data_IF_748469638486
#
_entry.id   IF_748469638486
#
_cell.length_a   1.000
_cell.length_b   1.000
_cell.length_c   1.000
_cell.angle_alpha   90.00
_cell.angle_beta   90.00
_cell.angle_gamma   90.00
#
_symmetry.space_group_name_H-M   'P 1'
#
loop_
_entity.id
_entity.type
_entity.pdbx_description
1 polymer ?
#
# COMPACT_ATOMS: atom_id res chain seq x y z
N UNK A 1 3.01 -4.77 6.10
CA UNK A 1 3.72 -5.76 5.12
C UNK A 1 4.90 -5.44 5.22
N UNK A 2 5.21 -3.89 4.93
CA UNK A 2 6.13 -3.37 4.36
C UNK A 2 7.59 -3.65 5.08
N UNK A 3 7.48 -4.14 6.69
CA UNK A 3 8.47 -4.46 7.28
C UNK A 3 9.23 -5.69 6.38
N UNK A 4 7.69 -6.94 5.95
CA UNK A 4 8.13 -8.47 5.74
C UNK A 4 9.18 -8.33 4.46
N UNK A 5 9.27 -7.10 3.56
CA UNK A 5 9.64 -7.13 2.10
C UNK A 5 11.37 -6.44 2.95
N UNK A 6 10.91 -5.77 3.78
CA UNK A 6 12.85 -5.41 4.27
C UNK A 6 13.28 -6.35 4.87
N UNK A 7 12.72 -7.21 5.49
CA UNK A 7 13.41 -8.57 6.37
C UNK A 7 13.91 -9.51 5.19
N UNK A 8 13.09 -9.76 4.29
CA UNK A 8 13.45 -10.14 2.83
C UNK A 8 14.38 -9.65 1.81
N UNK A 9 14.25 -8.26 1.47
CA UNK A 9 15.56 -7.73 1.02
C UNK A 9 16.57 -8.19 2.16
N UNK A 10 16.94 -7.72 2.98
CA UNK A 10 18.27 -7.85 3.93
C UNK A 10 18.46 -9.27 3.86
N UNK A 11 17.84 -10.22 3.30
CA UNK A 11 18.10 -12.17 3.15
C UNK A 11 18.24 -12.87 1.61
N UNK A 12 18.03 -11.97 0.86
CA UNK A 12 17.81 -12.79 -0.17
C UNK A 12 18.58 -11.31 -1.38
N UNK A 13 18.52 -11.68 -2.67
CA UNK A 13 18.77 -10.94 -3.45
C UNK A 13 17.58 -10.46 -4.19
N UNK A 14 16.70 -9.60 -3.46
CA UNK A 14 15.62 -9.03 -4.28
C UNK A 14 15.72 -7.59 -4.44
N UNK A 15 15.64 -6.78 -5.64
CA UNK A 15 15.83 -5.22 -5.81
C UNK A 15 15.33 -4.38 -4.70
N UNK A 16 16.65 -3.80 -3.93
CA UNK A 16 16.26 -2.49 -3.04
C UNK A 16 15.37 -1.27 -4.06
N UNK A 17 15.74 -0.93 -5.24
CA UNK A 17 15.20 0.00 -6.10
C UNK A 17 13.16 -0.35 -5.76
N UNK A 18 12.78 -1.71 -5.51
CA UNK A 18 11.19 -2.34 -5.25
C UNK A 18 11.34 -2.26 -3.92
N UNK A 19 12.28 -3.15 -3.23
CA UNK A 19 11.92 -3.48 -1.79
C UNK A 19 11.30 -1.71 -1.10
N UNK A 20 12.23 -0.81 -1.33
CA UNK A 20 12.54 0.26 -0.29
C UNK A 20 11.18 1.00 -0.48
N UNK A 21 10.88 1.69 -1.79
CA UNK A 21 9.76 2.05 -2.18
C UNK A 21 8.32 1.37 -1.34
N UNK A 22 7.91 0.40 -1.91
CA UNK A 22 7.28 -0.72 -1.92
C UNK A 22 6.81 -0.72 -0.01
N UNK A 23 7.78 -0.75 0.76
CA UNK A 23 8.23 -0.55 1.96
C UNK A 23 7.35 0.27 2.99
N UNK A 24 8.13 1.93 2.45
CA UNK A 24 8.32 2.99 3.17
C UNK A 24 6.94 3.59 3.06
N UNK A 25 6.31 3.54 1.99
CA UNK A 25 5.13 3.95 1.65
C UNK A 25 3.72 2.83 2.53
N UNK A 26 3.99 1.86 2.30
CA UNK A 26 3.03 0.62 3.51
C UNK A 26 2.90 1.06 4.71
N UNK A 27 4.60 1.04 5.31
CA UNK A 27 4.61 1.43 6.86
C UNK A 27 4.34 3.02 7.02
N UNK A 28 4.05 3.79 6.16
CA UNK A 28 3.49 5.35 6.70
C UNK A 28 2.18 5.29 6.70
N UNK A 29 1.64 4.57 5.61
CA UNK A 29 0.18 4.63 6.08
C UNK A 29 -0.11 3.89 7.31
N UNK A 30 0.46 2.58 7.54
CA UNK A 30 0.21 1.77 8.28
C UNK A 30 0.06 2.76 9.99
N UNK A 31 1.41 3.81 10.10
CA UNK A 31 1.34 3.81 11.13
C UNK A 31 0.76 5.13 10.96
N UNK A 32 -0.13 6.07 10.20
CA UNK A 32 -0.85 7.23 10.34
C UNK A 32 -2.01 6.25 10.55
N UNK A 33 -2.56 5.29 10.27
CA UNK A 33 -3.68 4.68 10.70
C UNK A 33 -4.58 4.37 11.69
N UNK A 34 -4.29 4.48 13.27
CA UNK A 34 -4.56 4.21 14.30
C UNK A 34 -4.56 5.98 14.39
N UNK A 35 -4.19 7.35 13.91
CA UNK A 35 -4.62 8.24 14.52
C UNK A 35 -5.92 8.70 13.70
N UNK A 36 -5.80 8.28 12.25
CA UNK A 36 -6.91 8.33 11.70
C UNK A 36 -8.15 7.52 11.94
N UNK A 37 -7.75 6.42 13.02
CA UNK A 37 -9.01 5.79 13.32
C UNK A 37 -9.51 6.55 14.49
N UNK A 38 -8.09 6.97 15.44
CA UNK A 38 -9.15 7.76 17.02
C UNK A 38 -9.57 9.39 16.13
N UNK A 39 -9.27 9.98 15.34
CA UNK A 39 -9.89 10.85 14.98
C UNK A 39 -11.03 10.51 13.88
N UNK A 40 -11.44 9.64 13.74
CA UNK A 40 -12.66 9.21 13.27
C UNK A 40 -14.04 8.54 14.39
N UNK A 41 -13.51 8.47 15.69
CA UNK A 41 -14.23 7.80 16.89
C UNK A 41 -14.18 8.86 17.55
N UNK A 42 -13.38 10.22 17.32
CA UNK A 42 -13.45 10.87 17.99
C UNK A 42 -14.40 12.32 17.72
N UNK A 43 -14.31 12.16 16.23
CA UNK A 43 -14.96 12.79 15.33
C UNK A 43 -15.78 12.73 13.49
N UNK A 44 -16.74 11.22 13.81
CA UNK A 44 -17.19 11.09 13.04
C UNK A 44 -17.36 12.21 11.38
N UNK A 45 -17.59 13.51 11.35
CA UNK A 45 -17.26 14.34 10.78
C UNK A 45 -15.97 14.43 9.93
N UNK A 46 -14.70 14.00 10.57
CA UNK A 46 -12.85 13.97 9.97
C UNK A 46 -13.10 12.97 8.73
N UNK A 47 -14.12 12.25 8.68
CA UNK A 47 -14.74 11.18 7.58
C UNK A 47 -14.67 12.15 5.74
N UNK A 48 -15.20 13.41 5.67
CA UNK A 48 -15.77 14.69 5.34
C UNK A 48 -14.16 15.48 4.97
N UNK A 49 -13.11 15.15 6.03
CA UNK A 49 -11.51 16.47 5.65
C UNK A 49 -10.86 15.69 4.76
N UNK A 50 -10.05 16.72 3.97
CA UNK A 50 -8.64 16.79 3.40
C UNK A 50 -8.17 15.95 3.59
N UNK A 51 -7.91 15.49 4.79
CA UNK A 51 -6.84 15.13 5.34
C UNK A 51 -7.04 13.86 5.01
N UNK A 52 -8.52 13.42 5.74
CA UNK A 52 -8.97 12.18 5.38
C UNK A 52 -8.90 11.07 3.67
N UNK A 53 -9.13 12.27 3.24
CA UNK A 53 -9.33 11.82 1.53
C UNK A 53 -7.89 11.95 1.28
N UNK A 54 -6.68 12.55 1.85
CA UNK A 54 -5.45 13.05 1.58
C UNK A 54 -4.79 11.07 2.16
N UNK A 55 -4.73 11.06 3.12
CA UNK A 55 -4.49 9.81 3.52
C UNK A 55 -5.04 8.44 2.63
N UNK A 56 -6.52 8.59 2.17
CA UNK A 56 -7.11 6.95 2.09
C UNK A 56 -6.16 7.61 0.10
N UNK A 57 -5.63 8.30 -0.39
CA UNK A 57 -5.16 8.71 -1.71
C UNK A 57 -3.97 8.40 -1.83
N UNK A 58 -3.48 8.62 -0.79
CA UNK A 58 -1.52 8.05 -0.43
C UNK A 58 -1.79 6.58 -0.48
N UNK A 59 -2.70 6.04 0.24
CA UNK A 59 -2.40 4.54 0.67
C UNK A 59 -3.00 3.86 -0.52
N UNK A 60 -4.01 4.19 -1.84
CA UNK A 60 -3.95 4.11 -3.07
C UNK A 60 -2.74 4.05 -4.00
N UNK A 61 -2.52 5.74 -3.72
CA UNK A 61 -1.11 5.35 -4.75
C UNK A 61 0.10 4.22 -4.59
N UNK A 62 0.40 4.41 -2.72
CA UNK A 62 0.91 3.28 -2.49
C UNK A 62 1.45 2.04 -2.75
N UNK A 63 -0.27 1.39 -2.97
CA UNK A 63 -0.73 -0.16 -3.68
C UNK A 63 -0.31 0.03 -5.01
N UNK A 64 -0.49 1.14 -5.88
CA UNK A 64 -0.61 0.86 -7.52
C UNK A 64 0.71 1.01 -7.51
N UNK A 65 1.55 2.21 -7.23
CA UNK A 65 3.03 1.94 -7.18
C UNK A 65 4.18 0.82 -6.58
N UNK A 66 3.53 0.52 -5.50
CA UNK A 66 4.26 -1.31 -5.11
C UNK A 66 3.92 -2.29 -6.22
N UNK A 67 2.59 -2.75 -6.82
CA UNK A 67 2.44 -3.14 -7.92
C UNK A 67 3.39 -2.96 -9.02
N UNK A 68 2.68 -1.88 -9.60
CA UNK A 68 3.68 -1.37 -11.26
C UNK A 68 5.04 -1.43 -10.62
N UNK A 69 5.98 -0.93 -9.30
CA UNK A 69 6.65 -0.72 -10.11
C UNK A 69 7.90 -2.70 -9.76
N UNK A 70 6.94 -3.52 -8.94
CA UNK A 70 6.88 -4.98 -8.82
C UNK A 70 6.58 -5.61 -10.27
N UNK A 71 6.12 -5.07 -11.08
CA UNK A 71 5.75 -5.59 -12.55
C UNK A 71 7.13 -5.01 -13.28
N UNK A 72 7.23 -3.56 -13.13
CA UNK A 72 8.44 -3.01 -14.14
C UNK A 72 10.11 -3.61 -13.60
N UNK A 73 9.77 -3.98 -12.17
CA UNK A 73 11.37 -4.27 -11.82
C UNK A 73 11.17 -5.92 -12.09
N UNK A 74 10.27 -6.81 -12.33
CA UNK A 74 10.29 -8.30 -12.38
C UNK A 74 10.69 -8.24 -14.63
N UNK A 75 10.40 -7.38 -14.82
CA UNK A 75 10.31 -7.02 -16.06
C UNK A 75 11.78 -6.86 -17.07
N UNK A 76 12.86 -6.14 -15.96
CA UNK A 76 13.80 -5.44 -16.11
C UNK A 76 14.56 -6.44 -15.59
N UNK A 77 14.00 -7.55 -14.55
CA UNK A 77 14.63 -8.80 -14.34
C UNK A 77 15.18 -9.55 -15.40
N UNK A 78 13.89 -9.82 -15.95
CA UNK A 78 13.88 -10.42 -16.74
C UNK A 78 15.18 -10.41 -18.39
N UNK A 79 14.86 -9.02 -18.67
CA UNK A 79 15.73 -8.38 -19.48
C UNK A 79 17.03 -8.35 -19.44
N UNK A 80 17.85 -9.18 -18.27
CA UNK A 80 19.04 -8.76 -17.79
C UNK A 80 19.80 -7.35 -17.56
N UNK A 81 18.41 -6.22 -17.33
CA UNK A 81 18.59 -5.10 -17.12
C UNK A 81 19.12 -4.73 -15.37
N UNK A 82 18.73 -6.07 -14.52
CA UNK A 82 18.74 -5.57 -12.97
C UNK A 82 18.98 -6.80 -12.48
N UNK A 83 20.24 -6.92 -11.74
CA UNK A 83 20.51 -8.32 -11.16
C UNK A 83 19.31 -8.47 -10.16
N UNK A 84 19.14 -10.01 -9.44
CA UNK A 84 18.41 -10.33 -8.36
C UNK A 84 17.19 -11.00 -9.10
N UNK A 85 16.42 -11.07 -7.97
CA UNK A 85 15.06 -11.83 -8.37
C UNK A 85 13.65 -11.58 -7.50
N UNK A 86 12.29 -11.48 -8.07
CA UNK A 86 11.86 -11.22 -7.68
C UNK A 86 10.73 -12.65 -6.77
N UNK A 87 11.52 -13.52 -7.09
CA UNK A 87 10.61 -14.91 -6.54
C UNK A 87 10.33 -15.35 -5.28
N UNK A 88 11.01 -14.56 -4.17
CA UNK A 88 10.38 -14.71 -2.79
C UNK A 88 8.98 -13.78 -2.68
N UNK A 89 8.81 -12.71 -3.51
CA UNK A 89 7.76 -12.01 -3.25
C UNK A 89 6.46 -12.89 -3.79
N UNK A 90 6.88 -14.12 -4.90
CA UNK A 90 5.79 -14.80 -5.62
C UNK A 90 5.70 -16.18 -5.21
N UNK A 91 6.66 -16.64 -3.71
CA UNK A 91 6.08 -17.23 -3.08
C UNK A 91 5.48 -17.50 -1.42
N UNK A 92 5.14 -18.67 -1.14
CA UNK A 92 4.08 -18.09 0.38
C UNK A 92 5.44 -17.66 1.40
N UNK A 93 4.80 -17.43 2.46
CA UNK A 93 3.65 -16.56 2.61
C UNK A 93 3.49 -15.24 2.10
N UNK A 94 4.88 -14.65 0.91
CA UNK A 94 4.81 -13.04 1.05
C UNK A 94 3.96 -13.10 -0.27
N UNK A 95 3.54 -13.86 -1.25
CA UNK A 95 2.93 -14.24 -2.26
C UNK A 95 1.17 -13.74 -1.86
N UNK A 96 0.91 -13.76 -0.20
CA UNK A 96 -0.23 -13.43 0.12
C UNK A 96 -0.49 -11.90 -0.27
N UNK A 97 0.55 -11.37 -0.11
CA UNK A 97 0.95 -9.97 -0.04
C UNK A 97 0.11 -8.92 -1.00
N UNK A 98 0.53 -9.24 -2.46
CA UNK A 98 0.15 -8.86 -4.01
C UNK A 98 -1.21 -9.48 -4.22
N UNK A 99 -1.41 -10.87 -3.84
CA UNK A 99 -2.40 -11.70 -4.71
C UNK A 99 -3.73 -11.18 -3.66
N UNK A 100 -3.27 -10.90 -2.08
CA UNK A 100 -4.79 -10.88 -1.09
C UNK A 100 -4.92 -9.83 -0.35
N UNK A 101 -3.65 -9.19 0.43
CA UNK A 101 -3.98 -8.03 0.90
C UNK A 101 -4.05 -6.95 0.13
N UNK A 102 -3.01 -6.71 -0.88
CA UNK A 102 -3.50 -5.66 -1.89
C UNK A 102 -4.78 -5.30 -2.28
N UNK A 103 -5.45 -6.24 -2.89
CA UNK A 103 -6.66 -6.22 -3.38
C UNK A 103 -7.22 -5.53 -2.23
N UNK A 104 -7.17 -6.37 -1.02
CA UNK A 104 -8.51 -5.79 -0.02
C UNK A 104 -8.39 -4.62 0.37
N UNK A 105 -6.81 -4.21 0.61
CA UNK A 105 -7.01 -2.86 0.92
C UNK A 105 -6.73 -1.69 0.47
N UNK A 106 -6.82 -1.78 -1.14
CA UNK A 106 -7.69 -1.10 -2.18
C UNK A 106 -9.24 -1.05 -1.98
N UNK A 107 -9.87 -1.89 -2.16
CA UNK A 107 -11.09 -2.04 -1.75
C UNK A 107 -11.87 -1.42 -0.48
N UNK A 108 -11.14 -1.29 0.42
CA UNK A 108 -11.15 -0.08 1.64
C UNK A 108 -11.36 0.61 1.38
N UNK A 109 -10.30 0.93 0.83
CA UNK A 109 -9.48 2.66 0.51
C UNK A 109 -10.57 3.26 -0.08
N UNK A 110 -10.68 2.62 -1.54
CA UNK A 110 -11.97 3.15 -2.31
C UNK A 110 -13.25 2.92 -1.38
N UNK A 111 -14.12 1.97 -0.61
CA UNK A 111 -14.87 1.86 0.09
C UNK A 111 -14.93 3.30 1.18
N UNK A 112 -13.98 3.28 1.58
CA UNK A 112 -13.88 4.58 2.63
C UNK A 112 -13.72 6.04 1.90
N UNK A 113 -13.54 6.34 0.72
CA UNK A 113 -13.82 7.46 -0.31
C UNK A 113 -14.94 7.54 -0.53
N UNK A 114 -15.68 5.91 -1.25
CA UNK A 114 -17.20 6.33 -1.51
C UNK A 114 -18.08 6.65 -0.42
N UNK A 115 -17.77 6.00 1.19
CA UNK A 115 -18.87 6.44 2.35
C UNK A 115 -18.59 7.90 2.98
N UNK A 116 -17.62 8.56 2.53
CA UNK A 116 -16.81 9.97 2.90
C UNK A 116 -17.72 10.78 1.88
N UNK A 117 -17.58 10.33 0.59
CA UNK A 117 -18.42 11.36 -0.26
C UNK A 117 -20.12 11.13 -0.25
N UNK A 118 -20.72 9.85 0.18
CA UNK A 118 -21.41 9.97 0.36
C UNK A 118 -22.11 11.04 1.78
N UNK A 119 -21.75 10.79 2.52
CA UNK A 119 -21.85 11.66 3.91
C UNK A 119 -22.23 13.15 3.63
N UNK A 120 -20.70 13.87 2.98
CA UNK A 120 -20.29 15.09 2.45
C UNK A 120 -21.28 15.52 1.41
N UNK A 121 -22.25 14.49 0.62
CA UNK A 121 -23.50 14.86 0.01
C UNK A 121 -24.85 15.06 0.71
N UNK A 122 -25.03 14.26 1.61
CA UNK A 122 -26.19 14.07 2.66
C UNK A 122 -25.97 15.52 3.26
N UNK A 123 -25.22 15.83 3.94
CA UNK A 123 -24.93 17.04 4.80
C UNK A 123 -25.38 18.20 4.25
N UNK A 124 -25.33 18.40 2.76
CA UNK A 124 -25.64 19.69 1.79
C UNK A 124 -27.34 19.86 2.01
#
# INVERSE_FOLDING_TARGET
>A
MGFAFLAVYAQSPLPGAWAWPASLGDVATAMAAPFVCLALIRRPAFSASPLFLAWNLFGILDLVVAIGNGGLTAYRIARGFVAGTMAPVAQLPLALIPAFFVPIFLMLHLAALFQARRRAMAAR
#
